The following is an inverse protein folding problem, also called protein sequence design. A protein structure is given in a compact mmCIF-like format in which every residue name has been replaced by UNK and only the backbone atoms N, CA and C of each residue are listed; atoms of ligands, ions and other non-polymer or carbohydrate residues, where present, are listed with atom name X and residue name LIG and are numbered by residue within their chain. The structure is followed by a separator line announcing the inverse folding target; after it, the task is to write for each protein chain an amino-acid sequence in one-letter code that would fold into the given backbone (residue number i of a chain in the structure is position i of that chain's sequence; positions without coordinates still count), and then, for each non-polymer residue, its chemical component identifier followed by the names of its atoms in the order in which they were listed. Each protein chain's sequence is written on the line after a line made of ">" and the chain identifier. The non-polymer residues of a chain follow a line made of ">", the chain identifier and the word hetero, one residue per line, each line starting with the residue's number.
data_IF_752520600841
#
_entry.id   IF_752520600841
#
_cell.length_a   1.000
_cell.length_b   1.000
_cell.length_c   1.000
_cell.angle_alpha   90.00
_cell.angle_beta   90.00
_cell.angle_gamma   90.00
#
_symmetry.space_group_name_H-M   'P 1'
#
loop_
_entity.id
_entity.type
_entity.pdbx_description
1 polymer ?
#
# COMPACT_ATOMS: atom_id res chain seq x y z
N UNK A 1 -0.92 31.54 -2.79
CA UNK A 1 0.18 31.55 -1.91
C UNK A 1 0.57 31.21 -0.61
N UNK A 2 -0.82 31.71 0.46
CA UNK A 2 -0.68 32.24 1.00
C UNK A 2 -0.87 30.99 2.54
N UNK A 3 -1.56 30.10 2.10
CA UNK A 3 -2.37 28.69 2.48
C UNK A 3 -1.47 27.69 2.10
N UNK A 4 -0.44 27.19 0.94
CA UNK A 4 0.50 26.44 0.68
C UNK A 4 1.66 26.75 2.03
N UNK A 5 1.79 28.02 2.32
CA UNK A 5 3.22 28.48 2.77
C UNK A 5 2.71 28.19 4.39
N UNK A 6 1.26 28.25 4.87
CA UNK A 6 0.71 28.34 6.54
C UNK A 6 0.57 26.80 6.19
N UNK A 7 0.24 25.73 5.30
CA UNK A 7 0.38 24.78 5.54
C UNK A 7 1.58 24.06 5.69
N UNK A 8 2.66 24.58 4.57
CA UNK A 8 3.73 24.02 4.70
C UNK A 8 4.55 24.02 6.47
N UNK A 9 4.51 25.74 7.18
CA UNK A 9 4.73 25.31 8.65
C UNK A 9 4.42 24.67 9.54
N UNK A 10 3.01 24.92 9.48
CA UNK A 10 2.44 24.07 10.65
C UNK A 10 2.49 22.09 10.50
N UNK A 11 2.87 21.56 9.02
CA UNK A 11 3.59 20.42 9.06
C UNK A 11 5.03 20.35 9.14
N UNK A 12 5.92 21.30 9.46
CA UNK A 12 7.17 21.51 9.93
C UNK A 12 6.93 21.65 11.53
N UNK A 13 6.30 21.96 12.25
CA UNK A 13 5.73 22.27 13.04
C UNK A 13 5.70 20.64 14.45
N UNK A 14 4.95 19.68 13.40
CA UNK A 14 4.81 18.59 13.62
C UNK A 14 5.69 17.36 13.44
N UNK A 15 7.30 16.75 13.73
CA UNK A 15 7.32 15.85 13.09
C UNK A 15 6.90 14.23 12.82
N UNK A 16 5.93 14.28 14.07
CA UNK A 16 5.11 13.15 13.41
C UNK A 16 4.02 13.31 12.52
N UNK A 17 3.60 14.36 12.16
CA UNK A 17 3.04 14.36 11.12
C UNK A 17 3.29 14.36 9.45
N UNK A 18 4.75 14.53 9.65
CA UNK A 18 5.61 14.82 8.25
C UNK A 18 5.89 13.14 8.27
N UNK A 19 6.53 12.55 9.28
CA UNK A 19 6.66 11.07 9.08
C UNK A 19 5.58 10.60 8.26
N UNK A 20 4.28 10.86 8.88
CA UNK A 20 2.79 10.45 8.95
C UNK A 20 2.69 10.49 7.24
N UNK A 21 2.35 11.83 6.37
CA UNK A 21 2.56 12.02 5.52
C UNK A 21 3.47 10.94 4.35
N UNK A 22 4.69 11.16 4.94
CA UNK A 22 5.76 10.06 4.33
C UNK A 22 5.20 8.87 3.54
N UNK A 23 4.92 8.30 4.82
CA UNK A 23 4.94 6.87 5.17
C UNK A 23 3.35 6.66 4.22
N UNK A 24 2.35 7.31 4.20
CA UNK A 24 0.98 7.14 3.51
C UNK A 24 1.24 7.61 2.04
N UNK A 25 2.27 8.35 1.72
CA UNK A 25 2.88 8.70 0.42
C UNK A 25 3.72 7.18 -0.25
N UNK A 26 4.21 6.58 0.40
CA UNK A 26 4.81 5.59 0.37
C UNK A 26 4.18 4.42 0.01
N UNK A 27 2.83 4.70 1.13
CA UNK A 27 2.03 3.54 1.08
C UNK A 27 1.73 3.40 -0.47
N UNK A 28 1.22 4.27 -1.02
CA UNK A 28 0.32 4.86 -2.18
C UNK A 28 1.19 4.31 -3.33
N UNK A 29 2.02 4.78 -3.32
CA UNK A 29 3.76 3.67 -4.23
C UNK A 29 3.76 2.04 -4.00
N UNK A 30 3.17 1.52 -2.78
CA UNK A 30 3.52 0.27 -2.85
C UNK A 30 2.29 -0.51 -3.00
N UNK A 31 1.19 0.33 -2.90
CA UNK A 31 -0.07 -0.05 -2.96
C UNK A 31 -0.14 0.01 -5.43
N UNK A 32 0.31 0.87 -5.62
CA UNK A 32 0.66 1.01 -7.23
C UNK A 32 1.32 0.01 -7.48
N UNK A 33 2.48 -0.32 -6.63
CA UNK A 33 4.03 -1.62 -7.75
C UNK A 33 2.79 -2.79 -7.71
N UNK A 34 1.89 -3.09 -6.62
CA UNK A 34 1.25 -4.16 -6.01
C UNK A 34 0.49 -4.89 -7.06
N UNK A 35 -0.51 -3.63 -7.55
CA UNK A 35 -1.60 -3.31 -8.46
C UNK A 35 -0.97 -3.58 -9.98
N UNK A 36 0.26 -3.00 -10.30
CA UNK A 36 1.06 -3.05 -11.78
C UNK A 36 1.48 -4.71 -11.51
N UNK A 37 2.24 -5.16 -10.36
CA UNK A 37 2.82 -7.03 -10.65
C UNK A 37 1.58 -7.41 -10.74
N UNK A 38 0.15 -7.61 -10.08
CA UNK A 38 -1.08 -7.99 -10.17
C UNK A 38 -1.54 -7.93 -11.22
N UNK A 39 -1.43 -7.10 -11.96
CA UNK A 39 -2.10 -6.73 -13.34
C UNK A 39 -1.15 -7.64 -14.57
N UNK A 40 -0.02 -7.45 -14.39
CA UNK A 40 0.88 -8.21 -15.14
C UNK A 40 0.91 -9.39 -15.12
N UNK A 41 0.77 -10.27 -13.98
CA UNK A 41 0.43 -11.45 -12.91
C UNK A 41 -0.42 -12.57 -13.92
N UNK A 42 -1.77 -11.49 -13.68
CA UNK A 42 -3.18 -12.16 -14.09
C UNK A 42 -3.67 -11.99 -15.51
N UNK A 43 -2.85 -10.94 -16.27
CA UNK A 43 -2.73 -11.29 -17.68
C UNK A 43 -2.40 -12.19 -18.49
N UNK A 44 -0.87 -12.63 -17.83
CA UNK A 44 -0.20 -14.14 -18.67
C UNK A 44 -0.53 -14.94 -17.82
N UNK A 45 -1.42 -15.63 -16.01
CA UNK A 45 -2.25 -16.82 -15.72
C UNK A 45 -3.00 -16.43 -14.92
N UNK A 46 -3.90 -16.28 -15.46
CA UNK A 46 -5.87 -15.46 -14.96
C UNK A 46 -6.27 -16.97 -13.81
N UNK A 47 -6.24 -18.26 -14.41
CA UNK A 47 -5.86 -19.16 -13.56
C UNK A 47 -5.23 -19.00 -11.97
N UNK A 48 -4.06 -18.51 -12.04
CA UNK A 48 -3.48 -18.27 -10.73
C UNK A 48 -4.17 -16.85 -9.97
N UNK A 49 -5.18 -16.40 -9.87
CA UNK A 49 -5.50 -15.37 -9.33
C UNK A 49 -5.30 -15.31 -7.85
N UNK A 50 -5.57 -16.09 -7.42
CA UNK A 50 -5.59 -15.43 -5.50
C UNK A 50 -3.67 -16.02 -4.99
N UNK A 51 -2.73 -16.77 -5.33
CA UNK A 51 -1.03 -16.96 -5.92
C UNK A 51 -0.93 -15.19 -6.23
N UNK A 52 -1.68 -14.74 -7.87
CA UNK A 52 -1.38 -13.56 -8.03
C UNK A 52 -1.80 -12.04 -7.15
N UNK A 53 -2.21 -12.24 -6.66
CA UNK A 53 -2.64 -11.39 -5.51
C UNK A 53 -1.80 -11.41 -4.21
N UNK A 54 -1.67 -13.00 -3.57
CA UNK A 54 -0.63 -13.00 -3.23
C UNK A 54 1.15 -12.18 -3.31
N UNK A 55 1.27 -12.65 -3.99
CA UNK A 55 2.63 -12.31 -4.76
C UNK A 55 2.90 -10.92 -4.79
N UNK A 56 1.80 -10.56 -5.45
CA UNK A 56 1.97 -8.97 -6.07
C UNK A 56 1.76 -8.04 -4.99
N UNK A 57 1.23 -8.33 -3.56
CA UNK A 57 1.38 -8.12 -2.20
C UNK A 57 2.90 -7.76 -1.99
N UNK A 58 3.02 -8.97 -1.75
CA UNK A 58 4.96 -9.51 -1.11
C UNK A 58 5.55 -8.38 -2.26
N UNK A 59 5.64 -8.48 -3.19
CA UNK A 59 6.45 -7.23 -4.27
C UNK A 59 6.49 -5.47 -3.40
N UNK A 60 4.94 -5.80 -3.79
CA UNK A 60 4.51 -4.27 -3.38
C UNK A 60 5.12 -4.10 -2.04
N UNK A 61 4.99 -5.15 -0.95
CA UNK A 61 4.85 -5.29 0.57
C UNK A 61 6.84 -4.24 0.68
N UNK A 62 8.06 -5.18 -0.45
CA UNK A 62 9.12 -4.82 -0.49
C UNK A 62 9.70 -3.82 -0.73
N UNK A 63 9.17 -3.44 -1.52
CA UNK A 63 9.20 -1.91 -2.61
C UNK A 63 8.60 -1.07 -1.43
N UNK A 64 7.26 -0.97 -0.89
CA UNK A 64 7.30 0.02 0.14
C UNK A 64 8.05 -0.11 1.34
N UNK A 65 8.57 -1.34 2.12
CA UNK A 65 9.61 -1.22 2.94
C UNK A 65 10.76 -0.67 2.66
N UNK A 66 11.62 -0.91 1.57
CA UNK A 66 12.72 -0.75 1.13
C UNK A 66 12.61 1.00 0.68
N UNK A 67 11.39 1.38 0.54
CA UNK A 67 11.22 3.04 0.48
C UNK A 67 10.77 3.79 1.80
N UNK A 68 10.28 3.09 2.97
CA UNK A 68 9.99 3.35 4.09
C UNK A 68 11.43 3.69 4.72
N UNK A 69 12.04 3.07 4.80
CA UNK A 69 13.54 2.54 5.29
C UNK A 69 14.80 3.80 4.73
N UNK A 70 14.75 4.01 3.26
CA UNK A 70 15.63 4.57 2.76
C UNK A 70 14.96 5.72 2.83
N UNK A 71 13.57 6.28 2.81
CA UNK A 71 13.54 7.28 3.17
C UNK A 71 12.38 8.22 3.71
N UNK A 72 11.94 7.61 5.07
CA UNK A 72 10.79 8.11 5.96
C UNK A 72 11.99 7.97 7.17
N UNK A 73 12.68 6.93 7.32
CA UNK A 73 12.70 6.76 8.80
C UNK A 73 14.80 6.34 8.48
N UNK A 74 15.12 7.14 7.74
CA UNK A 74 16.56 7.03 7.74
C UNK A 74 17.15 7.62 8.85
N UNK A 75 16.88 8.25 9.73
CA UNK A 75 17.72 8.94 11.11
C UNK A 75 17.08 7.82 12.19
N UNK A 76 16.16 6.29 11.99
CA UNK A 76 16.08 5.58 13.00
C UNK A 76 16.76 4.28 12.33
N UNK A 77 17.20 4.17 11.48
CA UNK A 77 17.76 2.84 10.82
C UNK A 77 19.38 2.62 11.35
N UNK A 78 19.81 3.55 12.32
CA UNK A 78 20.72 3.35 13.87
C UNK A 78 20.36 2.03 14.68
N UNK A 79 19.01 1.82 14.81
CA UNK A 79 18.39 1.04 16.32
C UNK A 79 18.48 -0.63 15.14
N UNK A 80 19.29 -1.42 14.31
CA UNK A 80 19.11 -2.42 13.77
C UNK A 80 17.92 -3.57 13.78
N UNK A 81 18.40 -4.75 14.12
CA UNK A 81 17.19 -5.90 13.65
C UNK A 81 16.26 -5.82 14.25
N UNK A 82 16.25 -4.88 15.48
CA UNK A 82 14.69 -5.01 16.28
C UNK A 82 13.42 -4.30 15.55
N UNK A 83 14.01 -2.82 15.07
CA UNK A 83 13.25 -2.52 14.20
C UNK A 83 12.66 -3.49 12.92
N UNK A 84 13.57 -3.68 12.18
CA UNK A 84 13.22 -4.91 11.08
C UNK A 84 12.25 -5.89 11.25
N UNK A 85 12.26 -6.18 12.70
CA UNK A 85 11.11 -7.63 12.98
C UNK A 85 10.07 -6.82 13.41
N UNK A 86 9.90 -5.55 13.72
CA UNK A 86 8.24 -5.11 14.16
C UNK A 86 8.03 -4.79 13.14
N UNK A 87 8.36 -4.00 12.00
CA UNK A 87 8.29 -3.61 10.59
C UNK A 87 7.76 -4.98 9.83
N UNK A 88 8.23 -6.29 9.80
CA UNK A 88 8.07 -7.34 9.43
C UNK A 88 6.85 -7.72 9.80
N UNK A 89 6.63 -7.71 11.36
CA UNK A 89 5.68 -8.02 12.07
C UNK A 89 4.00 -7.19 11.42
N UNK A 90 4.48 -6.10 11.95
CA UNK A 90 3.28 -5.13 11.43
C UNK A 90 2.38 -4.96 10.12
N UNK A 91 3.51 -5.43 8.92
CA UNK A 91 3.44 -5.97 7.74
C UNK A 91 2.57 -7.50 7.15
N UNK A 92 3.21 -8.49 8.10
CA UNK A 92 2.71 -9.51 8.40
C UNK A 92 1.44 -9.59 8.96
N UNK A 93 0.72 -8.95 9.58
CA UNK A 93 -0.38 -8.86 10.23
C UNK A 93 -1.44 -8.17 8.73
N UNK A 94 -0.82 -7.13 8.59
CA UNK A 94 -1.51 -6.39 7.29
C UNK A 94 -1.73 -7.19 5.61
N UNK A 95 -0.58 -8.10 5.76
CA UNK A 95 -1.34 -8.98 5.24
C UNK A 95 -1.99 -10.03 5.09
N UNK A 96 -2.43 -10.42 6.14
CA UNK A 96 -3.33 -11.75 6.52
C UNK A 96 -4.65 -10.69 6.73
N UNK A 97 -4.86 -9.21 6.85
CA UNK A 97 -5.55 -8.69 7.00
C UNK A 97 -6.41 -8.37 5.68
N UNK A 98 -5.25 -8.23 4.54
CA UNK A 98 -5.48 -7.72 3.05
C UNK A 98 -6.06 -8.78 2.50
N UNK A 99 -5.43 -10.27 2.82
CA UNK A 99 -6.17 -11.77 2.46
C UNK A 99 -7.28 -11.65 2.80
N UNK A 100 -7.94 -11.84 4.09
CA UNK A 100 -9.16 -11.96 4.28
C UNK A 100 -9.99 -11.11 3.85
N UNK A 101 -9.71 -9.24 3.75
CA UNK A 101 -10.58 -8.76 3.21
C UNK A 101 -10.77 -8.85 1.52
N UNK A 102 -9.80 -9.30 0.70
CA UNK A 102 -10.26 -9.84 -0.63
C UNK A 102 -10.78 -11.11 -0.69
N UNK A 103 -10.56 -12.12 0.38
CA UNK A 103 -11.29 -12.88 0.25
C UNK A 103 -13.04 -13.07 0.30
N UNK A 104 -13.25 -12.21 1.58
CA UNK A 104 -14.53 -11.63 1.80
C UNK A 104 -15.23 -10.98 0.68
N UNK A 105 -14.35 -10.11 0.33
CA UNK A 105 -14.93 -9.36 -0.75
C UNK A 105 -15.02 -10.34 -2.30
N UNK A 106 -14.14 -11.21 -3.01
CA UNK A 106 -13.96 -11.76 -3.78
C UNK A 106 -15.20 -13.07 -3.41
N UNK A 107 -15.85 -13.85 -2.26
CA UNK A 107 -17.05 -14.47 -2.19
C UNK A 107 -18.18 -13.66 -1.56
N UNK A 108 -18.14 -12.85 -0.84
CA UNK A 108 -19.35 -12.44 -0.31
C UNK A 108 -19.85 -11.19 -1.08
N UNK A 109 -19.29 -10.24 -1.06
CA UNK A 109 -19.17 -8.60 -1.64
C UNK A 109 -19.58 -8.61 -3.26
N UNK A 110 -19.03 -9.43 -3.74
CA UNK A 110 -19.02 -9.23 -5.32
C UNK A 110 -19.03 -7.54 -5.95
N UNK A 111 -18.29 -6.95 -5.61
CA UNK A 111 -17.92 -5.89 -5.80
C UNK A 111 -18.15 -5.27 -7.13
N UNK A 112 -17.77 -6.50 -8.24
CA UNK A 112 -18.11 -6.01 -9.47
C UNK A 112 -19.47 -5.96 -10.05
N UNK A 113 -20.17 -6.31 -9.10
CA UNK A 113 -21.55 -6.39 -9.36
C UNK A 113 -22.14 -4.81 -9.17
N UNK A 114 -21.55 -3.91 -8.07
CA UNK A 114 -22.06 -3.02 -7.52
C UNK A 114 -21.37 -1.34 -8.47
N UNK A 115 -19.89 -2.20 -8.98
CA UNK A 115 -19.04 -0.95 -9.58
C UNK A 115 -18.96 -1.02 -10.92
N UNK A 116 -19.29 -2.01 -11.06
CA UNK A 116 -19.28 -2.07 -12.94
C UNK A 116 -20.09 -1.23 -13.90
N UNK A 117 -21.68 -1.45 -13.17
CA UNK A 117 -22.70 -0.63 -13.43
C UNK A 117 -22.45 1.15 -13.37
N UNK A 118 -21.59 1.27 -12.67
CA UNK A 118 -21.78 3.10 -12.06
C UNK A 118 -20.59 3.41 -13.44
N UNK A 119 -19.68 2.62 -13.47
CA UNK A 119 -17.94 2.65 -14.63
C UNK A 119 -18.99 3.22 -15.67
N UNK A 120 -19.50 2.25 -16.29
CA UNK A 120 -20.44 1.51 -17.68
C UNK A 120 -21.00 3.10 -17.68
N UNK A 121 -22.59 3.67 -16.51
CA UNK A 121 -23.01 4.83 -16.86
C UNK A 121 -22.12 6.10 -17.00
N UNK A 122 -20.58 5.66 -16.67
CA UNK A 122 -19.41 7.02 -16.79
C UNK A 122 -19.08 7.22 -18.17
N UNK A 123 -19.60 5.61 -19.33
CA UNK A 123 -18.90 5.94 -20.48
C UNK A 123 -17.73 5.22 -20.59
N UNK A 124 -16.82 4.18 -19.28
CA UNK A 124 -16.17 3.60 -19.49
C UNK A 124 -15.81 2.22 -19.79
#
# INVERSE_FOLDING_TARGET
>A
MKAIKSIRNWIKQYPMLHKFIKFGVVGCISTVVSLLVFWLFVLQYPQYNLIGKALSYIIGFFAGFSLNKLWTYVEQTEEGEKYLLKYVFVYAITFFVYLVFNYVCDHYIHPEVYIAPIVEAFGF
#
